data_IF_345308310981
#
_entry.id   IF_345308310981
#
_cell.length_a   1.000
_cell.length_b   1.000
_cell.length_c   1.000
_cell.angle_alpha   90.00
_cell.angle_beta   90.00
_cell.angle_gamma   90.00
#
_symmetry.space_group_name_H-M   'P 1'
#
loop_
_entity.id
_entity.type
_entity.pdbx_description
1 polymer ?
#
# COMPACT_ATOMS: atom_id res chain seq x y z
N UNK A 1 -43.73 15.77 -19.38
CA UNK A 1 -43.84 16.89 -20.46
C UNK A 1 -44.38 17.71 -18.57
N UNK A 2 -44.18 19.16 -18.72
CA UNK A 2 -42.90 20.23 -19.19
C UNK A 2 -43.35 21.37 -17.87
N UNK A 3 -41.84 22.00 -17.99
CA UNK A 3 -41.81 23.23 -17.73
C UNK A 3 -42.02 23.40 -15.87
N UNK A 4 -40.57 23.56 -15.47
CA UNK A 4 -39.27 24.77 -15.97
C UNK A 4 -39.34 25.98 -15.23
N UNK A 5 -38.84 26.14 -14.44
CA UNK A 5 -37.89 27.75 -13.90
C UNK A 5 -37.05 27.61 -13.96
N UNK A 6 -36.13 28.22 -14.76
CA UNK A 6 -34.52 28.46 -14.28
C UNK A 6 -35.32 30.27 -14.41
N UNK A 7 -34.14 30.88 -13.41
CA UNK A 7 -33.89 32.69 -13.51
C UNK A 7 -32.49 32.53 -13.70
N UNK A 8 -31.90 33.19 -14.22
CA UNK A 8 -30.57 33.50 -14.55
C UNK A 8 -30.66 35.31 -14.50
N UNK A 9 -29.71 36.26 -13.84
CA UNK A 9 -29.72 37.28 -13.76
C UNK A 9 -28.44 38.04 -12.62
N UNK A 10 -27.39 38.47 -13.20
CA UNK A 10 -26.56 38.64 -12.39
C UNK A 10 -26.06 40.12 -11.69
N UNK A 11 -25.28 40.45 -10.50
CA UNK A 11 -24.63 42.02 -10.62
C UNK A 11 -25.24 42.72 -9.28
N UNK A 12 -24.59 42.69 -8.07
CA UNK A 12 -24.33 43.53 -7.04
C UNK A 12 -23.05 43.21 -6.29
N UNK A 13 -22.34 44.16 -7.13
CA UNK A 13 -20.96 44.23 -6.40
C UNK A 13 -21.07 45.15 -5.59
N UNK A 14 -20.81 44.84 -3.92
CA UNK A 14 -20.67 45.09 -2.87
C UNK A 14 -19.32 44.79 -2.47
N UNK A 15 -17.91 45.57 -2.63
CA UNK A 15 -17.06 44.93 -1.77
C UNK A 15 -17.34 44.75 -0.47
N UNK A 16 -16.77 44.09 0.70
CA UNK A 16 -16.69 44.66 2.02
C UNK A 16 -15.03 43.30 2.08
N UNK A 17 -14.00 43.85 2.00
CA UNK A 17 -12.59 43.32 2.62
C UNK A 17 -12.66 42.56 4.36
N UNK A 18 -12.36 41.35 4.64
CA UNK A 18 -11.72 40.54 5.28
C UNK A 18 -12.23 40.52 6.45
N UNK A 19 -12.75 39.05 7.24
CA UNK A 19 -12.43 38.19 8.07
C UNK A 19 -12.42 36.75 8.00
N UNK A 20 -11.31 36.15 7.26
CA UNK A 20 -11.64 34.52 7.54
C UNK A 20 -10.43 34.10 7.45
N UNK A 21 -9.60 34.43 8.63
CA UNK A 21 -8.11 33.71 8.71
C UNK A 21 -8.79 32.97 9.63
N UNK A 22 -9.21 31.71 9.27
CA UNK A 22 -9.48 30.35 10.04
C UNK A 22 -9.67 29.02 9.01
N UNK A 23 -8.98 28.93 7.55
CA UNK A 23 -9.18 27.58 7.47
C UNK A 23 -7.89 27.44 6.21
N UNK A 24 -7.22 27.04 6.62
CA UNK A 24 -5.67 26.69 5.81
C UNK A 24 -6.02 25.42 4.89
N UNK A 25 -5.95 26.06 4.12
CA UNK A 25 -5.68 25.27 2.58
C UNK A 25 -4.29 24.43 3.18
N UNK A 26 -4.42 22.94 3.26
CA UNK A 26 -3.11 22.73 3.26
C UNK A 26 -2.22 22.94 1.72
N UNK A 27 -1.28 24.13 1.62
CA UNK A 27 -0.62 23.80 0.51
C UNK A 27 0.13 22.34 0.35
N UNK A 28 0.33 21.64 -0.47
CA UNK A 28 1.01 20.35 -0.68
C UNK A 28 2.19 20.48 -0.72
N UNK A 29 2.73 21.41 0.29
CA UNK A 29 4.36 21.23 0.01
C UNK A 29 4.83 19.99 1.13
N UNK A 30 5.69 19.04 0.43
CA UNK A 30 6.38 17.88 1.29
C UNK A 30 6.78 18.60 2.36
N UNK A 31 7.94 17.78 3.28
CA UNK A 31 8.38 18.19 4.46
C UNK A 31 10.09 17.76 4.04
N UNK A 32 10.98 19.32 4.79
CA UNK A 32 12.14 19.47 4.60
C UNK A 32 12.90 17.84 5.63
N UNK A 33 13.39 17.83 6.03
CA UNK A 33 14.42 16.63 6.45
C UNK A 33 14.14 17.13 7.99
N UNK A 34 14.61 18.44 8.29
CA UNK A 34 14.88 19.33 9.79
C UNK A 34 13.50 19.35 10.55
N UNK A 35 12.59 19.01 9.76
CA UNK A 35 11.26 19.57 10.41
C UNK A 35 10.77 17.84 10.57
N UNK A 36 11.02 16.89 9.52
CA UNK A 36 10.60 15.12 10.17
C UNK A 36 11.74 14.79 11.22
N UNK A 37 13.08 15.41 11.07
CA UNK A 37 13.68 15.40 12.88
C UNK A 37 13.54 16.06 13.85
N UNK A 38 12.73 16.91 13.77
CA UNK A 38 12.21 17.60 15.24
C UNK A 38 10.92 17.26 15.79
N UNK A 39 9.70 16.37 14.44
CA UNK A 39 8.41 15.83 15.05
C UNK A 39 9.08 14.55 15.27
N UNK A 40 9.42 13.77 14.29
CA UNK A 40 9.32 12.07 14.62
C UNK A 40 10.13 11.88 15.79
N UNK A 41 9.72 11.05 16.73
CA UNK A 41 10.82 10.33 17.86
C UNK A 41 11.72 9.51 17.22
N UNK A 42 12.62 9.52 16.31
CA UNK A 42 13.60 8.76 15.79
C UNK A 42 14.90 9.23 15.39
N UNK A 43 16.00 8.60 15.55
CA UNK A 43 17.19 9.28 15.04
C UNK A 43 17.04 9.26 13.56
N UNK A 44 17.65 10.27 13.01
CA UNK A 44 18.20 11.04 11.32
C UNK A 44 18.49 9.12 10.75
N UNK A 45 18.89 8.54 11.02
CA UNK A 45 18.97 7.28 10.33
C UNK A 45 17.82 6.48 10.18
N UNK A 46 16.94 6.32 11.54
CA UNK A 46 15.53 5.70 11.28
C UNK A 46 14.75 6.32 10.27
N UNK A 47 14.13 7.76 10.54
CA UNK A 47 13.88 8.62 9.67
C UNK A 47 13.95 8.15 8.31
N UNK A 48 15.40 8.31 7.88
CA UNK A 48 16.12 8.37 6.56
C UNK A 48 15.96 6.60 5.84
N UNK A 49 15.70 5.80 6.87
CA UNK A 49 15.55 4.28 6.24
C UNK A 49 13.91 4.42 6.63
N UNK A 50 13.50 4.88 6.96
CA UNK A 50 11.24 5.07 6.81
C UNK A 50 10.97 5.75 5.93
N UNK A 51 11.90 6.83 5.48
CA UNK A 51 11.38 7.49 4.17
C UNK A 51 11.78 6.73 2.74
N UNK A 52 13.04 6.06 3.14
CA UNK A 52 13.54 5.90 1.39
C UNK A 52 12.89 4.02 1.74
N UNK A 53 13.07 3.34 2.71
CA UNK A 53 12.50 1.56 2.36
C UNK A 53 11.18 1.52 2.82
N UNK A 54 10.56 2.14 3.34
CA UNK A 54 9.27 1.69 4.45
C UNK A 54 7.78 2.00 3.30
N UNK A 55 8.23 3.80 3.33
CA UNK A 55 7.50 4.62 2.71
C UNK A 55 7.66 4.46 1.05
N UNK A 56 9.20 4.08 0.58
CA UNK A 56 9.57 4.49 -0.82
C UNK A 56 8.90 6.33 -1.02
N UNK A 57 9.54 7.01 0.04
CA UNK A 57 9.18 8.20 -0.14
C UNK A 57 9.76 9.18 -1.52
N UNK A 58 9.54 10.31 -2.23
CA UNK A 58 10.66 11.17 -3.02
C UNK A 58 10.87 12.21 -2.29
N UNK A 59 11.98 12.97 -3.14
CA UNK A 59 12.62 13.79 -2.24
C UNK A 59 12.19 14.77 -3.72
N UNK A 60 12.02 15.84 -3.89
CA UNK A 60 11.98 16.58 -4.78
C UNK A 60 12.32 18.24 -4.19
N UNK A 61 13.21 19.13 -4.63
CA UNK A 61 13.92 20.61 -3.95
C UNK A 61 13.90 20.42 -2.58
N UNK A 62 14.58 19.22 -2.02
CA UNK A 62 14.57 19.18 -0.55
C UNK A 62 13.35 18.95 0.16
N UNK A 63 12.54 18.73 0.05
CA UNK A 63 11.66 18.14 0.09
C UNK A 63 10.79 16.95 0.33
N UNK A 64 10.79 15.95 0.87
CA UNK A 64 9.90 14.68 0.81
C UNK A 64 8.80 14.62 0.76
N UNK A 65 8.40 13.78 0.39
CA UNK A 65 7.18 13.73 -0.65
C UNK A 65 6.43 12.45 -0.21
N UNK A 66 5.33 11.45 0.18
CA UNK A 66 4.56 10.37 -0.36
C UNK A 66 4.31 10.29 -1.49
N UNK A 67 3.97 9.24 -1.96
CA UNK A 67 3.79 9.13 -3.27
C UNK A 67 2.57 7.83 -3.55
N UNK A 68 1.26 9.00 -3.96
CA UNK A 68 0.66 8.07 -3.93
C UNK A 68 0.15 7.06 -4.70
N UNK A 69 -0.92 5.66 -3.98
CA UNK A 69 -0.55 4.38 -4.33
C UNK A 69 -1.15 4.20 -6.07
N UNK A 70 -1.98 4.70 -6.59
CA UNK A 70 -2.76 4.47 -8.12
C UNK A 70 -1.50 5.53 -8.51
N UNK A 71 -0.96 6.50 -8.50
CA UNK A 71 -0.16 6.71 -9.18
C UNK A 71 1.38 6.00 -9.13
N UNK A 72 1.68 5.31 -8.31
CA UNK A 72 2.64 4.09 -8.97
C UNK A 72 2.45 3.29 -9.14
N UNK A 73 1.28 2.91 -9.20
CA UNK A 73 0.76 1.79 -9.88
C UNK A 73 0.71 2.12 -11.70
N UNK A 74 0.27 3.47 -11.66
CA UNK A 74 0.53 3.95 -13.19
C UNK A 74 2.00 4.21 -13.60
N UNK A 75 2.95 4.02 -12.29
CA UNK A 75 4.03 4.13 -13.16
C UNK A 75 4.74 3.25 -13.25
N UNK A 76 4.76 2.73 -12.69
CA UNK A 76 4.73 0.70 -12.55
C UNK A 76 3.98 0.20 -14.59
N UNK A 77 2.99 0.37 -14.93
CA UNK A 77 2.50 0.43 -15.66
C UNK A 77 2.91 0.73 -17.21
N UNK A 78 3.58 1.98 -16.76
CA UNK A 78 4.17 2.74 -17.66
C UNK A 78 6.03 1.88 -17.68
N UNK A 79 6.64 1.95 -16.89
CA UNK A 79 7.91 0.73 -16.89
C UNK A 79 7.48 -0.53 -17.39
N UNK A 80 6.78 -1.07 -17.56
CA UNK A 80 6.34 -2.57 -18.42
C UNK A 80 6.20 -1.89 -19.90
N UNK A 81 5.47 -1.16 -20.17
CA UNK A 81 5.24 -0.49 -21.01
C UNK A 81 6.85 0.09 -22.05
N UNK A 82 7.39 0.41 -21.33
CA UNK A 82 8.44 1.06 -21.31
C UNK A 82 9.71 -0.45 -21.30
N UNK A 83 9.73 -1.64 -21.10
CA UNK A 83 10.36 -2.66 -20.71
C UNK A 83 9.97 -3.26 -22.02
N UNK A 84 8.77 -3.71 -22.39
CA UNK A 84 8.30 -4.43 -23.62
C UNK A 84 8.41 -3.68 -24.85
N UNK A 85 8.43 -2.25 -25.22
CA UNK A 85 8.77 -1.61 -25.90
C UNK A 85 10.19 -1.52 -26.76
N UNK A 86 11.21 -1.58 -25.41
CA UNK A 86 12.48 -1.37 -25.58
C UNK A 86 13.28 -2.59 -25.66
N UNK A 87 12.14 -3.99 -25.15
CA UNK A 87 12.96 -5.42 -25.14
C UNK A 87 13.73 -5.83 -24.29
N UNK A 88 13.68 -4.96 -23.13
CA UNK A 88 14.20 -5.48 -21.62
C UNK A 88 13.73 -6.44 -20.69
N UNK A 89 14.38 -7.23 -20.50
CA UNK A 89 14.39 -8.42 -19.59
C UNK A 89 13.91 -7.88 -18.26
N UNK A 90 12.77 -8.59 -17.44
CA UNK A 90 11.99 -7.85 -16.57
C UNK A 90 12.96 -7.68 -14.92
N UNK A 91 14.22 -9.05 -15.26
CA UNK A 91 14.89 -9.15 -14.62
C UNK A 91 16.61 -8.69 -14.66
N UNK A 92 16.47 -7.57 -15.82
CA UNK A 92 17.66 -6.72 -16.00
C UNK A 92 17.42 -5.92 -16.56
N UNK A 93 16.19 -5.06 -15.80
CA UNK A 93 15.84 -3.25 -16.30
C UNK A 93 17.19 -2.43 -16.67
N UNK A 94 17.72 -2.08 -17.28
CA UNK A 94 18.78 -1.03 -17.02
C UNK A 94 18.29 0.24 -16.94
N UNK A 95 18.76 0.65 -15.41
CA UNK A 95 18.75 1.92 -14.88
C UNK A 95 18.23 3.43 -15.15
N UNK A 96 19.74 3.62 -16.36
CA UNK A 96 19.60 5.20 -16.84
C UNK A 96 18.77 4.53 -18.37
N UNK A 97 18.44 3.81 -18.59
CA UNK A 97 17.12 3.53 -20.07
C UNK A 97 16.27 3.75 -19.49
N UNK A 98 15.68 3.10 -18.65
CA UNK A 98 14.47 3.10 -17.43
C UNK A 98 14.19 4.48 -17.05
N UNK A 99 15.35 5.38 -16.49
CA UNK A 99 14.87 6.41 -16.06
C UNK A 99 14.56 7.87 -17.50
N UNK A 100 15.76 7.16 -18.37
CA UNK A 100 15.00 8.19 -19.57
C UNK A 100 14.13 8.17 -20.32
N UNK A 101 13.36 6.68 -20.03
CA UNK A 101 12.62 6.58 -20.86
C UNK A 101 11.06 6.89 -20.24
N UNK A 102 11.13 6.37 -19.27
CA UNK A 102 10.19 7.54 -18.46
C UNK A 102 10.06 8.44 -18.34
N UNK A 103 10.80 9.55 -18.04
CA UNK A 103 11.06 10.88 -18.32
C UNK A 103 10.41 11.78 -19.81
N UNK A 104 11.02 10.45 -20.64
CA UNK A 104 10.64 11.21 -21.90
C UNK A 104 9.16 10.75 -22.35
N UNK A 105 8.30 9.74 -21.31
CA UNK A 105 7.02 9.73 -20.94
C UNK A 105 6.12 10.70 -19.65
N UNK A 106 7.09 11.48 -19.40
CA UNK A 106 6.33 13.09 -18.74
C UNK A 106 6.54 12.79 -17.33
N UNK A 107 6.77 11.80 -16.26
CA UNK A 107 7.71 11.52 -15.40
C UNK A 107 8.74 12.19 -15.40
N UNK A 108 8.94 12.65 -13.96
CA UNK A 108 10.57 13.71 -13.19
C UNK A 108 11.11 12.09 -13.34
N UNK A 109 12.91 12.12 -12.95
CA UNK A 109 14.12 11.13 -12.87
C UNK A 109 13.47 10.71 -11.38
N UNK A 110 13.25 11.48 -10.55
CA UNK A 110 13.36 10.75 -8.77
C UNK A 110 11.77 9.38 -9.21
N UNK A 111 10.71 9.88 -9.78
CA UNK A 111 9.91 9.12 -10.34
C UNK A 111 10.42 7.47 -10.92
N UNK A 112 10.78 7.80 -11.81
CA UNK A 112 11.02 6.72 -12.30
C UNK A 112 12.46 5.82 -11.29
N UNK A 113 13.13 6.54 -10.62
CA UNK A 113 13.96 5.93 -9.86
C UNK A 113 13.36 5.28 -8.84
N UNK A 114 11.93 6.17 -8.04
CA UNK A 114 11.18 5.94 -7.00
C UNK A 114 10.78 4.62 -7.45
N UNK A 115 10.25 3.84 -8.95
CA UNK A 115 9.51 3.23 -9.36
C UNK A 115 10.39 1.70 -9.09
N UNK A 116 11.89 1.53 -9.68
CA UNK A 116 12.55 0.60 -9.82
C UNK A 116 12.48 0.47 -8.09
N UNK A 117 12.88 1.30 -7.31
CA UNK A 117 13.20 1.14 -5.59
C UNK A 117 11.80 0.75 -5.25
N UNK A 118 10.64 0.88 -5.45
CA UNK A 118 9.41 0.48 -5.15
C UNK A 118 9.18 -1.10 -5.27
N UNK A 119 9.60 -1.65 -6.36
CA UNK A 119 9.10 -2.77 -7.64
C UNK A 119 10.16 -3.83 -7.99
N UNK A 120 11.55 -3.48 -7.62
CA UNK A 120 12.51 -4.18 -8.29
C UNK A 120 13.74 -4.13 -7.24
N UNK A 121 14.47 -4.78 -7.58
CA UNK A 121 15.85 -5.00 -6.46
C UNK A 121 17.01 -4.79 -7.13
N UNK A 122 17.69 -3.88 -6.74
CA UNK A 122 19.24 -3.57 -7.69
C UNK A 122 19.78 -5.24 -7.81
N UNK A 123 20.69 -5.47 -9.07
CA UNK A 123 21.26 -6.44 -9.39
C UNK A 123 22.64 -6.33 -9.30
N UNK A 124 23.78 -7.01 -8.99
CA UNK A 124 24.91 -7.01 -8.74
C UNK A 124 25.61 -6.35 -9.17
N UNK A 125 25.49 -6.01 -10.74
CA UNK A 125 26.11 -5.15 -11.74
C UNK A 125 25.85 -3.52 -11.58
N UNK A 126 25.27 -3.35 -10.03
CA UNK A 126 24.97 -1.75 -9.67
C UNK A 126 24.62 -0.82 -11.06
N UNK A 127 23.95 -1.43 -12.37
CA UNK A 127 23.62 -0.84 -13.24
C UNK A 127 22.12 -1.14 -13.44
N UNK A 128 21.67 -2.49 -12.87
CA UNK A 128 20.43 -2.74 -13.55
C UNK A 128 19.53 -3.49 -12.52
N UNK A 129 18.25 -3.42 -12.15
CA UNK A 129 17.26 -3.41 -11.66
C UNK A 129 16.29 -4.98 -12.16
N UNK A 130 16.28 -6.00 -10.97
CA UNK A 130 15.43 -7.00 -11.48
C UNK A 130 14.12 -6.90 -10.43
N UNK A 131 13.22 -6.83 -11.36
CA UNK A 131 11.17 -6.58 -10.83
C UNK A 131 11.06 -7.50 -9.83
N UNK A 132 10.74 -7.05 -8.24
CA UNK A 132 10.32 -7.73 -7.47
C UNK A 132 9.07 -8.51 -7.52
N UNK A 133 8.68 -9.47 -7.43
CA UNK A 133 7.59 -10.51 -8.21
C UNK A 133 6.23 -10.15 -6.74
N UNK A 134 7.08 -10.49 -5.81
CA UNK A 134 6.44 -10.35 -4.31
C UNK A 134 6.02 -8.41 -4.36
N UNK A 135 6.89 -7.71 -4.75
CA UNK A 135 6.27 -6.11 -4.43
C UNK A 135 4.90 -5.70 -5.32
N UNK A 136 5.29 -6.31 -6.82
CA UNK A 136 4.75 -5.91 -7.60
C UNK A 136 3.05 -6.69 -7.33
N UNK A 137 2.67 -7.76 -7.09
CA UNK A 137 1.78 -8.78 -6.91
C UNK A 137 1.09 -7.74 -5.83
N UNK A 138 1.80 -7.60 -4.72
CA UNK A 138 1.35 -7.46 -3.60
C UNK A 138 0.41 -6.06 -3.54
N UNK A 139 0.74 -5.11 -4.13
CA UNK A 139 0.83 -3.74 -4.15
C UNK A 139 -0.70 -3.58 -5.21
N UNK A 140 -0.62 -4.12 -6.76
CA UNK A 140 -1.93 -4.81 -7.07
C UNK A 140 -3.05 -5.90 -6.79
N UNK A 141 -2.27 -6.43 -5.61
CA UNK A 141 -3.51 -7.25 -4.90
C UNK A 141 -4.05 -6.49 -4.28
N UNK A 142 -3.62 -5.58 -3.24
CA UNK A 142 -4.16 -4.38 -2.21
C UNK A 142 -4.46 -3.59 -3.13
N UNK A 143 -5.04 -3.23 -4.31
CA UNK A 143 -5.71 -2.24 -5.39
C UNK A 143 -7.16 -3.19 -5.47
N UNK A 144 -7.02 -4.09 -5.81
CA UNK A 144 -7.73 -4.99 -6.07
C UNK A 144 -8.79 -5.72 -4.91
N UNK A 145 -8.32 -5.48 -3.88
CA UNK A 145 -8.91 -6.24 -2.45
C UNK A 145 -9.70 -4.20 -2.05
N UNK A 146 -8.94 -3.25 -2.10
CA UNK A 146 -9.53 -1.89 -1.77
C UNK A 146 -11.39 -1.68 -2.44
N UNK A 147 -10.86 -2.21 -3.93
CA UNK A 147 -12.35 -2.58 -4.90
C UNK A 147 -13.28 -3.09 -4.14
N UNK A 148 -12.65 -4.10 -3.72
CA UNK A 148 -13.84 -5.49 -2.83
C UNK A 148 -13.95 -4.81 -1.56
N UNK A 149 -13.64 -3.62 -0.96
CA UNK A 149 -14.16 -3.41 0.75
C UNK A 149 -15.47 -3.61 0.49
N UNK A 150 -16.47 -4.15 2.14
CA UNK A 150 -17.43 -4.39 2.29
C UNK A 150 -18.18 -5.85 1.62
N UNK A 151 -17.77 -6.51 0.37
CA UNK A 151 -18.41 -7.52 0.10
C UNK A 151 -18.76 -8.46 0.95
N UNK A 152 -19.52 -9.20 0.80
CA UNK A 152 -19.64 -10.67 1.84
C UNK A 152 -19.52 -11.53 0.78
N UNK A 153 -18.67 -12.58 0.82
CA UNK A 153 -18.81 -13.60 0.27
C UNK A 153 -17.76 -13.37 -0.49
N UNK A 154 -16.99 -13.03 -0.85
CA UNK A 154 -16.07 -12.49 -2.20
C UNK A 154 -15.87 -13.85 -2.12
N UNK A 155 -16.26 -14.54 -3.42
CA UNK A 155 -14.97 -15.79 -3.56
C UNK A 155 -13.75 -15.42 -3.79
N UNK A 156 -12.64 -16.20 -3.39
CA UNK A 156 -11.24 -16.42 -3.42
C UNK A 156 -10.71 -16.19 -4.91
N UNK A 157 -11.73 -17.44 -5.84
CA UNK A 157 -11.01 -18.11 -7.26
C UNK A 157 -11.70 -16.55 -7.73
N UNK A 158 -12.44 -15.68 -7.66
CA UNK A 158 -13.13 -14.28 -8.95
C UNK A 158 -12.20 -13.20 -8.30
N UNK A 159 -11.25 -13.11 -6.99
CA UNK A 159 -10.38 -12.17 -6.36
C UNK A 159 -9.25 -12.42 -7.41
N UNK A 160 -8.63 -13.79 -7.35
CA UNK A 160 -7.44 -14.26 -7.37
C UNK A 160 -7.21 -14.37 -9.26
N UNK A 161 -8.74 -14.40 -9.83
CA UNK A 161 -9.07 -14.00 -11.32
C UNK A 161 -8.94 -12.44 -11.89
N UNK A 162 -9.67 -11.60 -11.13
CA UNK A 162 -9.29 -10.54 -11.02
C UNK A 162 -8.00 -9.55 -11.24
N UNK A 163 -7.70 -10.36 -9.98
CA UNK A 163 -5.88 -9.97 -9.58
C UNK A 163 -5.03 -10.07 -11.00
N UNK A 164 -5.05 -11.42 -11.77
CA UNK A 164 -4.11 -11.81 -12.92
C UNK A 164 -4.65 -10.90 -13.74
N UNK A 165 -5.95 -10.71 -14.35
CA UNK A 165 -6.26 -9.90 -15.18
C UNK A 165 -5.66 -8.40 -15.21
N UNK A 166 -5.92 -7.88 -13.88
CA UNK A 166 -4.70 -6.84 -13.79
C UNK A 166 -3.71 -6.84 -14.20
N UNK A 167 -2.96 -7.89 -13.90
CA UNK A 167 -1.43 -7.71 -14.10
C UNK A 167 -0.91 -7.77 -15.63
N UNK A 168 -2.37 -8.60 -16.23
CA UNK A 168 -1.92 -8.65 -17.44
C UNK A 168 -1.87 -7.45 -18.65
N UNK A 169 -3.21 -6.77 -18.11
CA UNK A 169 -3.60 -5.68 -18.51
C UNK A 169 -2.51 -4.32 -18.27
N UNK A 170 -1.54 -4.35 -17.47
CA UNK A 170 -0.44 -3.65 -17.09
C UNK A 170 0.92 -4.69 -17.94
N UNK A 171 0.67 -5.24 -18.88
CA UNK A 171 1.89 -6.12 -19.49
C UNK A 171 2.46 -6.74 -18.67
N UNK A 172 2.59 -7.33 -17.40
CA UNK A 172 3.06 -8.16 -16.50
C UNK A 172 2.36 -9.48 -16.36
N UNK A 173 1.64 -9.99 -17.28
CA UNK A 173 0.82 -11.52 -17.48
C UNK A 173 1.53 -12.68 -16.83
N UNK A 174 3.19 -12.33 -17.13
CA UNK A 174 4.06 -13.11 -16.96
C UNK A 174 4.42 -13.38 -15.44
N UNK A 175 3.85 -12.53 -14.68
CA UNK A 175 4.34 -12.74 -13.05
C UNK A 175 3.07 -13.08 -12.18
N UNK A 176 3.35 -14.47 -11.85
CA UNK A 176 2.79 -15.73 -11.12
C UNK A 176 1.69 -15.18 -9.53
N UNK A 177 0.80 -14.99 -9.47
CA UNK A 177 -0.21 -14.39 -8.12
C UNK A 177 -0.11 -15.79 -7.35
N UNK A 178 0.12 -15.78 -6.26
CA UNK A 178 0.48 -16.52 -5.05
C UNK A 178 -0.43 -16.41 -4.19
N UNK A 179 -1.56 -17.00 -3.41
CA UNK A 179 -2.60 -16.50 -2.34
C UNK A 179 -1.30 -15.99 -1.11
N UNK A 180 -0.31 -16.37 -1.07
CA UNK A 180 0.92 -16.40 0.27
C UNK A 180 0.79 -14.33 0.10
N UNK A 181 1.05 -14.11 -0.72
CA UNK A 181 1.32 -12.34 -1.19
C UNK A 181 0.16 -11.90 -0.42
N UNK A 182 -1.40 -12.68 -0.33
CA UNK A 182 -2.20 -11.30 0.23
C UNK A 182 -2.20 -11.66 1.84
N UNK A 183 -0.78 -12.38 2.42
CA UNK A 183 -0.80 -12.37 3.94
C UNK A 183 -0.39 -10.84 4.27
N UNK A 184 -1.68 -10.27 5.72
CA UNK A 184 -1.75 -9.14 5.87
C UNK A 184 -2.42 -7.81 4.78
N UNK A 185 -3.00 -8.68 3.99
CA UNK A 185 -3.94 -7.83 2.87
C UNK A 185 -5.36 -8.54 3.34
N UNK A 186 -5.88 -9.59 3.49
CA UNK A 186 -6.70 -10.62 3.21
C UNK A 186 -7.04 -11.40 4.44
N UNK A 187 -8.11 -11.74 4.76
CA UNK A 187 -8.01 -12.90 5.39
C UNK A 187 -9.02 -13.65 4.79
N UNK A 188 -8.24 -15.18 4.34
CA UNK A 188 -8.95 -15.82 3.59
C UNK A 188 -9.50 -17.28 4.62
N UNK A 189 -11.21 -17.35 4.06
CA UNK A 189 -12.27 -17.95 5.25
C UNK A 189 -12.11 -19.29 4.01
N UNK A 190 -12.08 -20.48 4.72
CA UNK A 190 -12.24 -21.72 3.77
C UNK A 190 -13.18 -22.84 4.59
N UNK A 191 -14.91 -22.49 5.00
CA UNK A 191 -15.74 -23.36 5.93
C UNK A 191 -15.28 -25.10 5.52
N UNK A 192 -15.65 -25.58 6.37
CA UNK A 192 -15.40 -26.89 6.72
C UNK A 192 -16.02 -27.91 5.57
N UNK A 193 -17.55 -27.17 5.50
CA UNK A 193 -18.82 -27.64 4.81
C UNK A 193 -18.53 -27.26 3.07
N UNK A 194 -17.84 -26.59 2.89
CA UNK A 194 -17.37 -26.15 1.56
C UNK A 194 -16.00 -26.19 0.35
N UNK A 195 -16.15 -26.38 -0.71
CA UNK A 195 -15.21 -26.78 -1.68
C UNK A 195 -14.81 -24.96 -1.96
N UNK A 196 -15.67 -24.03 -1.62
CA UNK A 196 -15.09 -22.70 -1.75
C UNK A 196 -14.54 -21.90 -0.71
N UNK A 197 -13.70 -20.94 -0.98
CA UNK A 197 -13.11 -20.11 -0.20
C UNK A 197 -13.03 -18.78 -0.59
N UNK A 198 -13.51 -18.11 0.66
CA UNK A 198 -13.99 -16.50 0.61
C UNK A 198 -12.65 -15.81 0.88
N UNK A 199 -12.63 -14.23 0.27
CA UNK A 199 -11.62 -14.13 0.94
C UNK A 199 -12.48 -12.34 1.27
N UNK A 200 -11.64 -12.03 2.62
CA UNK A 200 -12.07 -10.71 3.37
C UNK A 200 -10.94 -9.15 3.47
N UNK A 201 -11.27 -8.38 2.78
CA UNK A 201 -10.26 -7.27 2.89
C UNK A 201 -10.19 -6.84 4.21
N UNK A 202 -8.58 -6.63 4.72
CA UNK A 202 -8.67 -6.56 6.12
C UNK A 202 -6.63 -5.90 6.09
N UNK A 203 -6.45 -5.35 5.51
CA UNK A 203 -4.80 -4.56 5.57
C UNK A 203 -4.57 -4.33 6.78
N UNK A 204 -3.25 -5.17 7.03
CA UNK A 204 -2.51 -4.90 8.27
C UNK A 204 -1.65 -3.21 8.11
N UNK A 205 -1.71 -2.73 7.40
CA UNK A 205 -1.09 -1.26 7.75
C UNK A 205 -2.22 -0.08 7.35
N UNK A 206 -3.67 -0.65 7.51
CA UNK A 206 -4.85 0.26 7.62
C UNK A 206 -5.33 -0.09 9.34
N UNK A 207 -4.43 -1.04 10.00
CA UNK A 207 -4.98 -1.03 11.43
C UNK A 207 -4.33 -0.12 12.40
N UNK A 208 -4.92 0.12 13.48
CA UNK A 208 -4.39 0.71 14.52
C UNK A 208 -3.33 0.88 14.84
N UNK A 209 -2.22 1.89 15.26
CA UNK A 209 -0.66 1.11 15.75
C UNK A 209 -0.35 0.99 17.28
N UNK A 210 -1.60 1.14 18.02
CA UNK A 210 -1.73 0.78 19.27
C UNK A 210 -1.78 -0.20 19.55
N UNK A 211 -1.34 -1.29 20.51
CA UNK A 211 -1.60 -2.58 20.47
C UNK A 211 -2.68 -3.25 20.77
N UNK A 212 -3.23 -2.25 22.25
CA UNK A 212 -4.86 -2.59 22.33
C UNK A 212 -6.18 -2.50 21.35
N UNK A 213 -5.58 -1.26 20.55
CA UNK A 213 -6.98 -0.92 19.88
C UNK A 213 -6.67 -2.32 18.54
N UNK A 214 -5.51 -2.06 17.80
CA UNK A 214 -5.38 -3.03 17.06
C UNK A 214 -5.76 -4.80 17.14
N UNK A 215 -5.15 -5.19 18.59
CA UNK A 215 -6.00 -6.10 18.72
C UNK A 215 -7.47 -6.75 18.53
N UNK A 216 -8.07 -5.25 19.40
CA UNK A 216 -9.41 -5.12 18.90
C UNK A 216 -9.70 -5.23 17.55
N UNK A 217 -9.36 -4.85 17.03
CA UNK A 217 -9.82 -4.77 15.32
C UNK A 217 -9.77 -6.36 14.92
N UNK A 218 -8.76 -7.07 15.28
CA UNK A 218 -8.49 -8.03 15.15
C UNK A 218 -9.41 -9.36 15.27
N UNK A 219 -10.23 -8.90 16.47
CA UNK A 219 -10.87 -9.67 17.19
C UNK A 219 -12.60 -9.10 16.78
N UNK A 220 -12.50 -8.25 16.26
CA UNK A 220 -13.66 -8.03 15.64
C UNK A 220 -14.24 -8.56 14.20
N UNK A 221 -13.00 -8.53 13.71
CA UNK A 221 -12.94 -9.19 12.40
C UNK A 221 -13.15 -11.06 12.53
N UNK A 222 -12.50 -11.72 13.31
CA UNK A 222 -12.62 -12.96 13.68
C UNK A 222 -12.65 -13.64 15.21
N UNK A 223 -13.44 -14.42 15.64
CA UNK A 223 -13.40 -14.19 17.21
C UNK A 223 -11.89 -15.34 17.76
N UNK A 224 -10.88 -16.45 16.98
CA UNK A 224 -10.33 -16.56 17.42
C UNK A 224 -9.03 -16.99 15.54
N UNK A 225 -7.90 -17.08 15.94
CA UNK A 225 -7.28 -17.35 15.04
C UNK A 225 -5.89 -18.19 15.43
N UNK A 226 -5.27 -18.68 14.53
CA UNK A 226 -3.74 -19.40 14.55
C UNK A 226 -3.00 -18.12 14.23
N UNK A 227 -2.17 -18.45 14.53
CA UNK A 227 -0.45 -17.93 14.53
C UNK A 227 0.14 -17.23 13.64
N UNK A 228 0.22 -18.34 11.94
CA UNK A 228 0.18 -18.18 11.00
C UNK A 228 -1.31 -16.83 10.14
N UNK A 229 -2.02 -16.85 11.03
CA UNK A 229 -3.04 -16.34 10.79
C UNK A 229 -2.74 -14.62 10.79
N UNK A 230 -2.09 -14.46 12.33
CA UNK A 230 -1.85 -13.65 13.03
C UNK A 230 -0.21 -12.98 12.38
N UNK A 231 0.03 -13.47 12.21
CA UNK A 231 1.43 -12.95 11.96
C UNK A 231 1.88 -11.78 11.18
N UNK A 232 1.31 -11.84 10.34
CA UNK A 232 0.89 -11.42 8.93
C UNK A 232 0.72 -9.53 9.56
N UNK A 233 -0.20 -9.74 10.30
CA UNK A 233 -0.95 -8.54 11.43
C UNK A 233 -0.47 -7.63 12.09
N UNK A 234 0.78 -8.66 12.87
CA UNK A 234 1.21 -8.20 14.08
C UNK A 234 2.91 -7.38 12.95
N UNK A 235 3.14 -8.13 12.25
CA UNK A 235 4.68 -7.68 11.43
C UNK A 235 5.04 -6.00 12.17
N UNK A 236 6.37 -5.50 12.19
CA UNK A 236 6.35 -4.28 12.49
C UNK A 236 5.91 -3.94 14.07
N UNK A 237 4.77 -4.26 14.75
CA UNK A 237 4.31 -4.08 16.02
C UNK A 237 5.35 -4.25 17.35
N UNK A 238 6.58 -4.88 17.22
CA UNK A 238 7.76 -4.80 18.51
C UNK A 238 7.61 -3.22 19.14
N UNK A 239 7.72 -2.72 20.16
CA UNK A 239 8.34 -2.01 20.30
C UNK A 239 9.32 -2.29 21.58
N UNK A 240 10.23 -0.75 21.90
CA UNK A 240 10.96 -0.47 23.01
C UNK A 240 10.72 -1.47 24.13
N UNK A 241 11.40 -2.76 24.69
CA UNK A 241 10.69 -3.01 25.71
C UNK A 241 9.53 -3.75 26.21
N UNK A 242 8.71 -4.20 24.52
CA UNK A 242 7.83 -4.51 24.67
C UNK A 242 8.09 -5.49 23.02
N UNK A 243 7.85 -6.66 22.91
CA UNK A 243 7.78 -7.93 22.47
C UNK A 243 6.59 -7.98 21.96
N UNK A 244 6.26 -9.04 20.39
CA UNK A 244 5.16 -9.35 20.11
C UNK A 244 4.52 -10.48 20.99
N UNK A 245 5.50 -11.59 21.34
CA UNK A 245 4.90 -12.34 22.83
C UNK A 245 4.38 -11.70 23.55
N UNK A 246 5.29 -10.54 24.29
CA UNK A 246 4.50 -9.89 25.51
C UNK A 246 3.37 -8.99 25.31
N UNK A 247 2.80 -9.17 23.86
CA UNK A 247 1.86 -8.13 23.61
C UNK A 247 0.32 -9.13 23.25
N UNK A 248 0.83 -10.13 22.81
CA UNK A 248 0.07 -11.48 23.14
C UNK A 248 -0.23 -12.00 24.15
N UNK A 249 0.61 -11.85 25.03
CA UNK A 249 0.50 -12.33 26.67
C UNK A 249 -0.33 -11.72 27.25
N UNK A 250 -0.52 -9.98 26.45
CA UNK A 250 -1.28 -9.10 27.58
C UNK A 250 -2.48 -9.14 26.91
N UNK A 251 -2.66 -8.95 25.23
CA UNK A 251 -4.05 -8.85 24.57
C UNK A 251 -4.28 -10.22 24.51
N UNK A 252 -3.97 -11.24 24.74
CA UNK A 252 -4.86 -12.91 24.14
C UNK A 252 -5.07 -13.69 25.02
N UNK A 253 -5.77 -14.35 25.19
CA UNK A 253 -6.23 -15.47 25.61
C UNK A 253 -5.52 -16.75 24.25
N UNK A 254 -4.76 -17.14 25.46
CA UNK A 254 -4.09 -18.57 24.30
C UNK A 254 -5.38 -19.98 24.64
N UNK A 255 -5.69 -20.63 23.51
CA UNK A 255 -7.03 -21.91 23.59
C UNK A 255 -5.86 -23.05 23.36
N UNK A 256 -5.07 -24.36 23.89
CA UNK A 256 -4.66 -24.90 24.01
C UNK A 256 -5.25 -26.10 22.64
N UNK A 257 -4.23 -26.57 21.67
CA UNK A 257 -5.26 -27.08 20.66
C UNK A 257 -3.81 -27.52 19.93
N UNK A 258 -4.19 -28.30 18.71
CA UNK A 258 -3.65 -28.13 17.46
C UNK A 258 -4.42 -28.05 16.23
N UNK A 259 -3.98 -27.10 15.91
CA UNK A 259 -3.17 -25.71 15.85
C UNK A 259 -3.44 -24.99 17.53
N UNK A 260 -2.35 -24.24 18.06
CA UNK A 260 -3.00 -23.36 19.19
C UNK A 260 -3.58 -22.04 18.24
N UNK A 261 -4.83 -21.81 19.20
CA UNK A 261 -5.41 -20.40 18.68
C UNK A 261 -5.19 -19.30 19.80
N UNK A 262 -5.37 -18.29 19.24
CA UNK A 262 -5.37 -17.28 19.83
C UNK A 262 -6.89 -16.66 20.17
N UNK A 263 -7.41 -16.07 21.18
CA UNK A 263 -8.51 -15.18 20.91
C UNK A 263 -8.73 -13.85 22.25
N UNK A 264 -9.74 -13.38 21.93
CA UNK A 264 -9.39 -12.03 22.99
C UNK A 264 -9.83 -12.63 24.47
N UNK A 265 -8.99 -11.74 25.09
CA UNK A 265 -9.13 -12.09 26.20
C UNK A 265 -10.08 -11.95 27.58
#
# INVERSE_FOLDING_TARGET
MMSGCAFTGEAGVVGMETDDAARGGVALDGYAFEDLDARVQASATEITRCLEDELVAIEIDGKWRGVDPEYRLHALSMLAVSASGNGWALDALPEAEVTRAMTSDGFIPEMAMNTLRAFATPNDDGTSWALDEERVCRALAERVLRDGVGLKNWRLVDMMETWRNKLSEIGLGAVEVREEYLAGLALIERPEKSTEAFVQTFIAKDLPTEPQDRFKALWALKPRWSMAELEPYLKGQARPGQTIESQLLKHCRVIQGKPVLYSKR
#
